data_IF_902919405742
#
_entry.id   IF_902919405742
#
_cell.length_a   1.000
_cell.length_b   1.000
_cell.length_c   1.000
_cell.angle_alpha   90.00
_cell.angle_beta   90.00
_cell.angle_gamma   90.00
#
_symmetry.space_group_name_H-M   'P 1'
#
loop_
_entity.id
_entity.type
_entity.pdbx_description
1 polymer ?
#
# COMPACT_ATOMS: atom_id res chain seq x y z
N UNK A 1 14.35 51.38 2.47
CA UNK A 1 13.80 50.47 1.55
C UNK A 1 13.23 48.87 1.95
N UNK A 2 12.25 48.23 1.12
CA UNK A 2 11.35 47.74 1.52
C UNK A 2 12.13 46.24 0.51
N UNK A 3 12.17 45.21 1.07
CA UNK A 3 12.45 43.80 -0.19
C UNK A 3 11.59 43.31 0.62
N UNK A 4 10.07 43.54 -0.44
CA UNK A 4 8.93 42.08 -0.17
C UNK A 4 9.16 41.09 -1.31
N UNK A 5 9.69 39.77 -0.73
CA UNK A 5 10.21 38.56 -1.20
C UNK A 5 9.24 38.00 -1.20
N UNK A 6 7.94 37.83 -1.98
CA UNK A 6 6.92 37.16 -1.41
C UNK A 6 7.11 35.84 -2.51
N UNK A 7 7.90 34.66 -2.06
CA UNK A 7 8.16 33.71 -2.88
C UNK A 7 6.70 32.60 -2.13
N UNK A 8 5.73 32.60 -3.86
CA UNK A 8 4.13 32.05 -3.95
C UNK A 8 4.57 30.72 -3.78
N UNK A 9 4.64 30.00 -2.70
CA UNK A 9 4.52 28.42 -2.64
C UNK A 9 3.01 28.02 -1.81
N UNK A 10 1.99 28.95 -3.32
CA UNK A 10 0.33 28.13 -3.06
C UNK A 10 -0.03 27.81 -4.61
N UNK A 11 0.92 26.80 -5.33
CA UNK A 11 0.65 25.43 -6.47
C UNK A 11 0.42 24.58 -5.93
N UNK A 12 -0.33 23.73 -5.34
CA UNK A 12 -0.41 21.89 -5.19
C UNK A 12 -1.93 21.73 -4.84
N UNK A 13 -2.69 22.37 -4.50
CA UNK A 13 -3.80 21.92 -3.11
C UNK A 13 -5.29 22.19 -3.73
N UNK A 14 -5.74 22.56 -5.44
CA UNK A 14 -6.62 23.15 -5.58
C UNK A 14 -7.32 21.47 -6.13
N UNK A 15 -7.06 20.47 -6.69
CA UNK A 15 -8.09 19.33 -7.40
C UNK A 15 -8.39 18.48 -6.01
N UNK A 16 -8.78 18.61 -5.42
CA UNK A 16 -9.19 17.67 -3.95
C UNK A 16 -10.26 17.60 -4.32
N UNK A 17 -10.77 19.41 -4.57
CA UNK A 17 -12.37 19.50 -3.93
C UNK A 17 -13.10 18.50 -5.44
N UNK A 18 -12.56 18.93 -6.47
CA UNK A 18 -13.19 18.63 -7.73
C UNK A 18 -13.36 16.58 -7.92
N UNK A 19 -12.31 15.91 -7.29
CA UNK A 19 -11.90 14.69 -7.21
C UNK A 19 -13.17 14.03 -6.40
N UNK A 20 -13.28 14.28 -4.84
CA UNK A 20 -13.75 14.18 -4.00
C UNK A 20 -15.50 14.65 -4.58
N UNK A 21 -15.63 15.18 -4.98
CA UNK A 21 -17.05 15.42 -5.44
C UNK A 21 -17.27 14.54 -6.50
N UNK A 22 -16.76 14.05 -7.27
CA UNK A 22 -16.55 12.79 -8.09
C UNK A 22 -16.81 11.66 -7.45
N UNK A 23 -15.81 11.53 -6.93
CA UNK A 23 -15.78 9.86 -5.61
C UNK A 23 -17.23 10.29 -5.18
N UNK A 24 -18.04 11.21 -4.82
CA UNK A 24 -19.12 11.24 -3.95
C UNK A 24 -20.27 10.99 -4.40
N UNK A 25 -20.26 11.30 -5.91
CA UNK A 25 -21.58 10.81 -7.41
C UNK A 25 -21.13 9.73 -7.66
N UNK A 26 -20.04 9.09 -7.44
CA UNK A 26 -19.74 7.41 -8.19
C UNK A 26 -20.85 6.55 -6.63
N UNK A 27 -20.23 7.07 -4.93
CA UNK A 27 -20.77 6.38 -4.45
C UNK A 27 -22.03 6.68 -4.03
N UNK A 28 -22.76 7.88 -4.83
CA UNK A 28 -24.18 7.67 -4.82
C UNK A 28 -25.39 6.97 -5.57
N UNK A 29 -24.42 6.79 -6.82
CA UNK A 29 -24.67 5.92 -7.87
C UNK A 29 -24.39 4.55 -7.68
N UNK A 30 -24.13 4.20 -6.85
CA UNK A 30 -23.25 2.68 -6.62
C UNK A 30 -24.57 2.56 -5.53
N UNK A 31 -24.93 3.16 -4.61
CA UNK A 31 -25.99 3.07 -3.10
C UNK A 31 -27.06 2.54 -4.25
N UNK A 32 -27.47 3.42 -5.41
CA UNK A 32 -28.79 3.17 -6.31
C UNK A 32 -28.89 1.46 -7.05
N UNK A 33 -28.05 0.86 -7.02
CA UNK A 33 -28.04 -0.37 -7.26
C UNK A 33 -28.22 -1.63 -5.97
N UNK A 34 -28.90 -2.69 -6.08
CA UNK A 34 -29.58 -3.56 -5.29
C UNK A 34 -28.32 -4.04 -4.58
N UNK A 35 -28.01 -4.56 -3.66
CA UNK A 35 -26.95 -5.41 -2.83
C UNK A 35 -26.73 -6.43 -3.94
N UNK A 36 -25.48 -6.85 -3.78
CA UNK A 36 -25.10 -7.74 -4.43
C UNK A 36 -25.70 -8.41 -6.21
N UNK A 37 -25.62 -7.03 -6.80
CA UNK A 37 -26.09 -7.01 -7.98
C UNK A 37 -25.17 -6.70 -9.37
N UNK A 38 -23.88 -6.05 -8.79
CA UNK A 38 -22.77 -6.04 -9.64
C UNK A 38 -21.92 -6.60 -9.88
N UNK A 39 -21.62 -7.38 -10.78
CA UNK A 39 -20.96 -8.43 -11.36
C UNK A 39 -19.82 -8.03 -11.80
N UNK A 40 -19.38 -6.75 -11.91
CA UNK A 40 -18.14 -6.61 -12.53
C UNK A 40 -18.29 -4.79 -12.11
N UNK A 41 -16.89 -4.61 -12.00
CA UNK A 41 -16.68 -3.03 -11.23
C UNK A 41 -15.05 -2.67 -11.90
N UNK A 42 -15.19 -1.20 -12.46
CA UNK A 42 -13.82 -1.03 -12.92
C UNK A 42 -13.29 0.07 -12.52
N UNK A 43 -12.01 0.66 -12.08
CA UNK A 43 -11.80 2.06 -11.80
C UNK A 43 -10.62 2.06 -12.21
N UNK A 44 -10.83 2.56 -14.10
CA UNK A 44 -9.64 2.62 -14.61
C UNK A 44 -9.16 4.53 -14.87
N UNK A 45 -8.90 4.85 -13.66
CA UNK A 45 -8.39 6.78 -13.78
C UNK A 45 -7.57 6.76 -13.47
N UNK A 46 -6.27 5.95 -13.45
CA UNK A 46 -4.91 6.25 -12.57
C UNK A 46 -4.72 7.57 -11.42
N UNK A 47 -5.65 7.00 -10.94
CA UNK A 47 -6.33 8.18 -9.15
C UNK A 47 -5.65 7.71 -8.25
N UNK A 48 -6.01 8.07 -6.98
CA UNK A 48 -6.33 7.19 -5.60
C UNK A 48 -7.27 6.45 -5.75
N UNK A 49 -7.71 5.44 -5.02
CA UNK A 49 -8.78 4.75 -4.64
C UNK A 49 -9.47 5.46 -3.71
N UNK A 50 -10.74 6.57 -4.31
CA UNK A 50 -11.30 7.36 -3.27
C UNK A 50 -11.55 6.17 -1.62
N UNK A 51 -11.51 6.46 -0.38
CA UNK A 51 -12.02 5.53 0.78
C UNK A 51 -13.72 5.15 0.63
N UNK A 52 -14.47 6.13 0.14
CA UNK A 52 -15.86 6.26 0.25
C UNK A 52 -16.36 5.34 -0.57
N UNK A 53 -15.57 4.84 -1.54
CA UNK A 53 -16.05 3.56 -2.57
C UNK A 53 -15.52 2.22 -1.90
N UNK A 54 -13.87 2.39 -1.71
CA UNK A 54 -13.08 1.12 -1.35
C UNK A 54 -12.69 0.71 -0.28
N UNK A 55 -12.70 2.14 1.11
CA UNK A 55 -12.24 1.44 2.27
C UNK A 55 -13.69 0.50 2.75
N UNK A 56 -12.75 -0.07 4.00
CA UNK A 56 -13.69 -0.67 4.99
C UNK A 56 -15.26 -0.02 5.10
N UNK A 57 -15.29 1.33 5.44
CA UNK A 57 -17.23 1.59 5.03
C UNK A 57 -17.24 2.01 3.66
N UNK A 58 -16.63 2.06 2.84
CA UNK A 58 -16.71 2.08 1.07
C UNK A 58 -17.79 1.33 0.96
N UNK A 59 -18.83 2.00 -0.29
CA UNK A 59 -19.96 1.81 -0.78
C UNK A 59 -19.93 -0.24 -1.61
N UNK A 60 -18.72 0.11 -2.08
CA UNK A 60 -18.47 -1.49 -2.97
C UNK A 60 -18.51 -2.81 -2.02
N UNK A 61 -17.24 -2.28 -1.21
CA UNK A 61 -17.35 -3.52 0.08
C UNK A 61 -18.36 -3.62 0.31
N UNK A 62 -19.16 -3.18 1.12
CA UNK A 62 -20.07 -3.27 2.07
C UNK A 62 -21.24 -3.70 1.24
N UNK A 63 -21.66 -3.38 -0.27
CA UNK A 63 -23.21 -3.53 -0.91
C UNK A 63 -23.17 -4.77 -1.79
N UNK A 64 -21.52 -4.58 -2.54
CA UNK A 64 -21.26 -5.68 -3.53
C UNK A 64 -20.33 -6.87 -3.67
N UNK A 65 -20.15 -7.26 -2.73
CA UNK A 65 -19.31 -8.69 -2.17
C UNK A 65 -19.38 -9.66 -3.15
N UNK A 66 -20.38 -9.41 -4.04
CA UNK A 66 -20.62 -10.99 -5.18
C UNK A 66 -19.72 -10.68 -6.25
N UNK A 67 -19.03 -9.20 -6.28
CA UNK A 67 -18.69 -8.75 -7.34
C UNK A 67 -17.56 -10.20 -8.09
N UNK A 68 -17.68 -10.51 -9.63
CA UNK A 68 -16.96 -12.08 -10.43
C UNK A 68 -15.38 -11.01 -11.13
N UNK A 69 -15.69 -10.00 -11.11
CA UNK A 69 -14.42 -9.25 -11.68
C UNK A 69 -14.28 -7.81 -11.34
N UNK A 70 -13.04 -6.95 -10.78
CA UNK A 70 -12.38 -6.26 -10.23
C UNK A 70 -10.91 -5.56 -11.18
N UNK A 71 -11.25 -4.57 -11.76
CA UNK A 71 -9.99 -4.12 -12.54
C UNK A 71 -9.67 -2.65 -11.90
N UNK A 72 -8.64 -2.38 -11.27
CA UNK A 72 -8.14 -1.11 -10.83
C UNK A 72 -6.81 -0.72 -11.55
N UNK A 73 -6.83 0.43 -11.98
CA UNK A 73 -5.93 1.46 -12.42
C UNK A 73 -5.52 2.60 -11.47
N UNK A 74 -4.54 2.84 -10.59
CA UNK A 74 -4.03 3.43 -9.25
C UNK A 74 -3.40 4.43 -9.58
N UNK A 75 -2.24 5.67 -9.51
CA UNK A 75 -1.44 6.56 -9.18
C UNK A 75 -0.42 5.98 -8.00
N UNK A 76 0.55 5.73 -8.71
CA UNK A 76 1.72 4.39 -7.78
C UNK A 76 2.05 5.13 -6.34
N UNK A 77 1.88 7.04 -6.49
CA UNK A 77 2.23 7.93 -5.83
C UNK A 77 1.75 8.16 -4.50
N UNK A 78 0.07 7.61 -4.34
CA UNK A 78 -1.01 7.65 -3.58
C UNK A 78 -0.55 6.75 -2.06
N UNK A 79 -0.38 7.21 -1.16
CA UNK A 79 -0.01 7.64 0.28
C UNK A 79 -1.36 7.16 1.35
N UNK A 80 -0.94 6.35 1.78
CA UNK A 80 -2.04 5.68 2.89
C UNK A 80 -2.10 7.25 4.02
N UNK A 81 -3.66 7.81 4.10
CA UNK A 81 -3.42 8.59 5.24
C UNK A 81 -3.07 8.26 6.59
N UNK A 82 -2.72 8.95 7.45
CA UNK A 82 -2.13 8.86 8.85
C UNK A 82 -2.78 8.28 9.55
N UNK A 83 -3.90 7.90 9.82
CA UNK A 83 -5.34 7.53 10.76
C UNK A 83 -5.72 6.17 10.05
N UNK A 84 -5.24 5.43 9.09
CA UNK A 84 -5.81 4.20 8.44
C UNK A 84 -7.34 4.32 8.04
N UNK A 85 -7.98 5.31 7.87
CA UNK A 85 -9.43 5.99 7.60
C UNK A 85 -9.35 5.61 6.15
N UNK A 86 -8.37 5.61 5.37
CA UNK A 86 -7.96 5.66 3.52
C UNK A 86 -7.80 4.29 3.41
N UNK A 87 -7.93 3.20 4.27
CA UNK A 87 -7.09 1.77 4.26
C UNK A 87 -8.48 1.19 3.04
N UNK A 88 -7.69 0.34 1.98
CA UNK A 88 -8.93 0.10 1.09
C UNK A 88 -8.69 -1.23 1.83
N UNK A 89 -10.25 -1.74 1.04
CA UNK A 89 -11.03 -2.85 2.01
C UNK A 89 -11.45 -3.98 0.73
N UNK A 90 -10.20 -4.76 0.61
CA UNK A 90 -11.23 -5.99 -0.74
C UNK A 90 -11.46 -7.25 -0.32
N UNK A 91 -11.38 -7.32 1.76
CA UNK A 91 -12.06 -8.50 2.17
C UNK A 91 -13.43 -8.95 1.78
N UNK A 92 -14.12 -8.04 1.47
CA UNK A 92 -15.67 -8.63 1.39
C UNK A 92 -15.80 -9.55 0.41
N UNK A 93 -14.57 -9.07 -1.12
CA UNK A 93 -14.93 -10.11 -2.13
C UNK A 93 -14.59 -11.47 -2.04
N UNK A 94 -15.52 -12.33 -2.28
CA UNK A 94 -14.69 -13.86 -2.06
C UNK A 94 -15.91 -14.46 -3.18
N UNK A 95 -16.18 -13.95 -4.32
CA UNK A 95 -16.75 -14.64 -5.83
C UNK A 95 -16.07 -14.17 -7.13
N UNK A 96 -14.98 -13.74 -6.66
CA UNK A 96 -14.01 -12.95 -7.67
C UNK A 96 -13.44 -13.92 -8.23
N UNK A 97 -13.48 -13.99 -9.80
CA UNK A 97 -12.82 -14.97 -10.93
C UNK A 97 -11.71 -13.97 -11.88
N UNK A 98 -11.94 -12.63 -11.87
CA UNK A 98 -10.95 -11.71 -12.03
C UNK A 98 -10.81 -10.73 -11.33
N UNK A 99 -9.24 -10.31 -11.28
CA UNK A 99 -8.68 -9.58 -10.57
C UNK A 99 -7.26 -8.96 -11.24
N UNK A 100 -7.84 -7.38 -11.43
CA UNK A 100 -6.75 -6.48 -12.75
C UNK A 100 -6.13 -5.44 -11.48
N UNK A 101 -5.64 -5.55 -11.19
CA UNK A 101 -4.20 -4.31 -10.29
C UNK A 101 -3.25 -3.78 -11.27
N UNK A 102 -3.55 -2.23 -11.80
CA UNK A 102 -1.94 -1.80 -12.19
C UNK A 102 -2.16 -0.53 -11.23
N UNK A 103 -0.69 -0.35 -11.00
CA UNK A 103 -0.01 0.31 -9.51
C UNK A 103 -0.24 0.75 -7.91
N UNK A 104 -0.60 -1.08 -7.62
CA UNK A 104 -0.71 -0.85 -6.23
C UNK A 104 0.29 -0.42 -5.52
N UNK A 105 0.45 0.31 -4.24
CA UNK A 105 1.46 0.83 -3.56
C UNK A 105 2.06 -0.54 -1.83
N UNK A 106 2.95 -0.22 -1.64
CA UNK A 106 3.15 -0.95 -0.77
C UNK A 106 1.77 -1.08 0.88
N UNK A 107 1.29 0.29 0.96
CA UNK A 107 -0.27 0.41 1.33
C UNK A 107 -1.28 -0.96 0.82
N UNK A 108 -1.36 -1.16 -0.06
CA UNK A 108 -2.16 -1.70 -0.93
C UNK A 108 -1.73 -3.29 -0.69
N UNK A 109 -1.15 -4.03 -0.54
CA UNK A 109 -0.19 -5.14 -0.47
C UNK A 109 -1.15 -6.38 0.40
N UNK A 110 -1.41 -5.58 1.86
CA UNK A 110 -2.41 -6.59 2.51
C UNK A 110 -3.65 -6.81 1.64
N UNK A 111 -4.62 -5.99 1.50
CA UNK A 111 -5.90 -5.87 0.76
C UNK A 111 -5.70 -6.87 -0.68
N UNK A 112 -4.68 -6.57 -1.03
CA UNK A 112 -4.45 -7.25 -2.34
C UNK A 112 -4.07 -9.06 -1.77
N UNK A 113 -3.73 -9.60 -0.72
CA UNK A 113 -3.29 -10.33 -0.52
C UNK A 113 -4.71 -11.17 0.19
N UNK A 114 -5.09 -10.12 1.11
CA UNK A 114 -6.37 -10.99 1.19
C UNK A 114 -7.45 -11.54 0.45
N UNK A 115 -7.20 -10.59 -1.20
CA UNK A 115 -8.14 -10.41 -1.99
C UNK A 115 -7.87 -12.04 -2.47
N UNK A 116 -6.76 -12.23 -2.76
CA UNK A 116 -6.11 -13.55 -3.43
C UNK A 116 -6.48 -14.37 -2.65
N UNK A 117 -6.08 -14.33 -1.54
CA UNK A 117 -6.74 -15.58 -0.55
C UNK A 117 -8.00 -16.21 -0.69
N UNK A 118 -8.72 -14.97 -0.67
CA UNK A 118 -10.29 -15.51 -0.96
C UNK A 118 -11.11 -16.08 -1.75
N UNK A 119 -10.34 -15.57 -2.66
CA UNK A 119 -10.38 -15.77 -4.01
C UNK A 119 -9.85 -17.11 -4.97
N UNK A 120 -8.81 -17.78 -4.38
CA UNK A 120 -7.78 -18.40 -4.39
C UNK A 120 -8.04 -19.46 -5.26
N UNK A 121 -9.27 -20.33 -5.48
CA UNK A 121 -9.98 -21.56 -5.33
C UNK A 121 -10.73 -21.68 -6.47
N UNK A 122 -11.25 -20.18 -7.16
CA UNK A 122 -11.57 -20.00 -8.37
C UNK A 122 -11.20 -18.79 -8.85
N UNK A 123 -10.27 -17.97 -8.70
CA UNK A 123 -9.96 -17.07 -9.34
C UNK A 123 -9.16 -17.31 -10.65
N UNK A 124 -9.79 -16.89 -11.58
CA UNK A 124 -9.17 -17.62 -13.66
C UNK A 124 -7.99 -16.51 -13.82
N UNK A 125 -8.52 -15.38 -13.64
CA UNK A 125 -7.54 -14.22 -14.41
C UNK A 125 -7.06 -13.33 -13.18
N UNK A 126 -5.71 -13.63 -13.35
CA UNK A 126 -5.10 -12.48 -12.32
C UNK A 126 -3.95 -11.72 -13.30
N UNK A 127 -3.98 -10.18 -13.63
CA UNK A 127 -3.10 -9.24 -13.58
C UNK A 127 -2.36 -8.12 -12.78
N UNK A 128 -1.72 -8.27 -12.66
CA UNK A 128 -0.69 -7.00 -11.45
C UNK A 128 0.40 -6.69 -12.34
N UNK A 129 0.23 -5.38 -12.27
CA UNK A 129 1.41 -4.27 -12.78
C UNK A 129 1.78 -3.22 -11.94
N UNK A 130 3.36 -3.51 -11.42
CA UNK A 130 3.64 -2.81 -10.19
C UNK A 130 4.49 -1.76 -10.67
N UNK A 131 3.55 -0.55 -11.13
CA UNK A 131 4.52 0.59 -11.70
C UNK A 131 5.73 1.39 -11.36
N UNK A 132 5.75 1.37 -9.63
CA UNK A 132 6.72 1.72 -8.73
C UNK A 132 7.53 1.05 -8.21
N UNK A 133 7.84 -0.22 -9.20
CA UNK A 133 8.55 -1.48 -8.82
C UNK A 133 9.76 -0.90 -7.54
N UNK A 134 10.47 0.10 -8.05
CA UNK A 134 12.15 0.19 -7.35
C UNK A 134 11.50 0.87 -5.71
N UNK A 135 10.40 1.74 -5.33
CA UNK A 135 10.23 1.83 -4.46
C UNK A 135 9.43 0.98 -3.70
N UNK A 136 8.59 -0.14 -4.50
CA UNK A 136 7.91 -1.04 -3.63
C UNK A 136 8.93 -2.05 -2.97
N UNK A 137 10.26 -1.97 -3.95
CA UNK A 137 11.31 -3.28 -3.76
C UNK A 137 12.28 -2.70 -2.25
N UNK A 138 12.09 -1.35 -2.50
CA UNK A 138 12.95 -0.65 -1.18
C UNK A 138 11.73 -0.72 -0.27
N UNK A 139 10.53 -0.87 0.22
CA UNK A 139 9.76 -0.83 0.96
C UNK A 139 9.93 -2.33 1.75
N UNK A 140 10.11 -2.88 0.75
CA UNK A 140 9.97 -4.89 1.18
C UNK A 140 11.46 -5.33 1.40
N UNK A 141 12.28 -4.30 1.91
CA UNK A 141 13.26 -4.74 2.38
C UNK A 141 14.46 -5.30 1.22
N UNK A 142 14.30 -5.36 -0.18
CA UNK A 142 15.51 -5.67 -0.73
C UNK A 142 16.43 -4.72 -1.19
N UNK A 143 17.52 -4.95 -0.11
CA UNK A 143 18.55 -4.21 -0.49
C UNK A 143 19.53 -5.48 -1.23
N UNK A 144 19.76 -5.31 -2.39
CA UNK A 144 20.68 -5.81 -3.35
C UNK A 144 20.79 -7.43 -3.46
N UNK A 145 21.11 -8.22 -4.30
CA UNK A 145 21.60 -9.02 -5.17
C UNK A 145 23.02 -9.73 -4.80
N UNK A 146 23.46 -9.34 -3.58
CA UNK A 146 24.69 -9.14 -3.16
C UNK A 146 24.56 -11.30 -3.10
N UNK A 147 25.73 -12.01 -3.78
CA UNK A 147 25.80 -12.92 -3.93
C UNK A 147 26.68 -13.72 -3.30
N UNK A 148 26.91 -12.66 -1.95
CA UNK A 148 27.95 -12.90 -0.96
C UNK A 148 27.16 -13.59 0.39
N UNK A 149 26.06 -14.22 0.26
CA UNK A 149 25.75 -14.74 1.72
C UNK A 149 25.70 -16.08 1.57
N UNK A 150 27.15 -16.51 2.35
CA UNK A 150 27.79 -18.35 2.66
C UNK A 150 26.89 -18.76 2.81
N UNK A 151 25.71 -18.38 3.25
CA UNK A 151 24.82 -19.54 4.60
C UNK A 151 23.41 -19.47 3.41
N UNK A 152 23.72 -19.70 2.31
CA UNK A 152 22.55 -20.14 1.00
C UNK A 152 21.40 -20.31 1.29
N UNK A 153 20.75 -18.47 1.28
CA UNK A 153 19.93 -18.70 1.97
C UNK A 153 18.60 -19.67 1.17
N UNK A 154 17.68 -19.87 1.56
CA UNK A 154 16.59 -20.86 0.77
C UNK A 154 16.26 -20.25 0.15
N UNK A 155 15.60 -20.54 -1.75
CA UNK A 155 15.65 -19.63 -2.47
C UNK A 155 13.71 -19.23 -1.93
N UNK A 156 13.55 -18.28 -2.03
CA UNK A 156 12.51 -17.36 -1.09
C UNK A 156 11.82 -17.41 -2.51
N UNK A 157 10.64 -17.89 -2.55
CA UNK A 157 10.05 -17.53 -3.80
C UNK A 157 9.20 -15.54 -3.38
N UNK A 158 9.80 -14.42 -3.49
CA UNK A 158 9.78 -13.35 -2.57
C UNK A 158 8.49 -12.91 -3.61
N UNK A 159 8.20 -12.94 -4.30
CA UNK A 159 7.06 -12.10 -5.16
C UNK A 159 6.03 -13.05 -4.26
N UNK A 160 5.87 -14.42 -4.92
CA UNK A 160 5.07 -15.47 -3.75
C UNK A 160 4.59 -15.25 -2.38
N UNK A 161 5.69 -15.37 -1.87
CA UNK A 161 6.01 -15.20 -0.39
C UNK A 161 6.05 -13.90 0.19
N UNK A 162 6.49 -13.13 -0.09
CA UNK A 162 6.60 -11.30 0.55
C UNK A 162 5.37 -10.51 -0.02
N UNK A 163 5.41 -10.51 -1.70
CA UNK A 163 4.20 -9.80 -2.24
C UNK A 163 2.87 -10.29 -2.50
N UNK A 164 2.75 -11.11 -2.43
CA UNK A 164 1.53 -11.64 -2.58
C UNK A 164 0.84 -12.54 -1.49
N UNK A 165 1.74 -12.85 -0.47
CA UNK A 165 1.62 -13.11 0.89
C UNK A 165 0.57 -14.75 0.88
N UNK A 166 1.52 -15.49 -0.26
CA UNK A 166 0.86 -16.90 -0.08
C UNK A 166 1.21 -17.84 0.33
N UNK A 167 2.63 -16.98 1.22
CA UNK A 167 3.03 -18.54 2.15
C UNK A 167 2.65 -18.72 3.63
N UNK A 168 1.59 -20.19 4.35
CA UNK A 168 1.30 -20.25 4.64
C UNK A 168 1.92 -20.07 6.28
N UNK A 169 3.16 -20.42 5.71
CA UNK A 169 4.31 -19.97 7.17
C UNK A 169 4.67 -18.91 7.86
N UNK A 170 4.43 -18.00 7.00
CA UNK A 170 5.00 -16.62 7.69
C UNK A 170 3.53 -16.04 8.69
N UNK A 171 2.43 -16.53 8.56
CA UNK A 171 1.43 -16.11 9.60
C UNK A 171 1.82 -16.01 11.01
N UNK A 172 2.55 -16.48 11.03
CA UNK A 172 3.61 -17.06 12.72
C UNK A 172 4.43 -16.12 13.02
N UNK A 173 5.17 -15.34 12.41
CA UNK A 173 6.36 -14.36 13.02
C UNK A 173 5.09 -13.25 13.45
N UNK A 174 4.58 -12.52 14.54
CA UNK A 174 4.45 -11.81 14.94
C UNK A 174 5.26 -10.47 14.71
N UNK A 175 4.54 -10.10 13.27
CA UNK A 175 5.28 -8.40 13.11
C UNK A 175 4.82 -7.78 14.82
N UNK A 176 5.67 -7.53 15.46
CA UNK A 176 5.60 -6.61 16.45
C UNK A 176 4.45 -5.43 15.92
N UNK A 177 3.77 -5.05 16.63
CA UNK A 177 3.34 -3.32 16.68
C UNK A 177 4.39 -2.83 17.16
N UNK A 178 5.08 -2.02 16.03
CA UNK A 178 5.73 -1.07 16.59
C UNK A 178 5.11 -0.66 14.75
N UNK A 179 4.03 0.20 14.86
CA UNK A 179 3.46 1.15 14.05
C UNK A 179 5.25 2.21 14.52
N UNK A 180 6.11 2.04 14.07
CA UNK A 180 6.80 3.28 13.87
C UNK A 180 6.82 3.66 12.20
N UNK A 181 5.39 5.18 12.34
CA UNK A 181 5.93 5.71 11.55
C UNK A 181 6.67 6.68 11.78
N UNK A 182 8.33 6.68 10.82
CA UNK A 182 8.87 7.44 10.38
C UNK A 182 8.27 8.96 10.06
N UNK A 183 8.68 9.47 11.04
CA UNK A 183 9.43 10.81 11.08
C UNK A 183 10.53 11.47 10.02
N UNK A 184 9.52 12.04 9.01
CA UNK A 184 10.75 12.86 8.28
C UNK A 184 12.04 13.16 8.84
N UNK A 185 13.54 12.84 8.22
CA UNK A 185 14.62 13.18 8.66
C UNK A 185 14.45 14.81 8.91
N UNK A 186 14.60 15.30 9.97
CA UNK A 186 15.11 16.66 10.76
C UNK A 186 16.21 16.51 11.10
N UNK A 187 17.59 16.80 10.26
CA UNK A 187 19.04 16.95 11.19
C UNK A 187 18.68 17.49 12.34
N UNK A 188 19.10 17.61 13.57
CA UNK A 188 19.83 18.11 14.62
C UNK A 188 21.07 18.05 14.12
N UNK A 189 21.56 19.42 14.60
CA UNK A 189 22.86 19.99 14.56
C UNK A 189 23.49 19.10 15.87
N UNK A 190 25.30 18.96 15.72
CA UNK A 190 25.91 19.02 16.68
C UNK A 190 25.96 19.28 18.23
N UNK A 191 25.61 17.79 18.86
CA UNK A 191 26.15 17.51 20.29
C UNK A 191 27.08 16.56 20.66
N UNK A 192 28.59 16.44 21.07
CA UNK A 192 29.51 15.77 21.40
C UNK A 192 29.19 15.13 22.52
N UNK A 193 29.25 13.82 22.27
CA UNK A 193 29.23 13.23 23.71
C UNK A 193 30.53 12.24 23.71
N UNK A 194 30.86 12.07 25.01
CA UNK A 194 32.60 11.54 24.94
C UNK A 194 33.10 10.69 25.08
N UNK A 195 33.95 9.85 24.68
CA UNK A 195 34.54 8.76 24.22
C UNK A 195 34.79 7.72 25.89
N UNK A 196 34.65 6.59 26.19
CA UNK A 196 34.98 5.78 27.27
C UNK A 196 36.44 5.48 26.68
N UNK A 197 37.33 5.96 28.02
CA UNK A 197 38.50 5.37 27.78
C UNK A 197 38.86 4.04 27.89
N UNK A 198 39.14 3.09 27.15
CA UNK A 198 40.35 2.06 27.21
C UNK A 198 41.66 2.23 28.21
N UNK A 199 41.44 0.98 28.50
CA UNK A 199 42.71 0.42 29.49
C UNK A 199 43.08 -0.15 28.92
N UNK A 200 44.52 -0.05 29.09
CA UNK A 200 45.46 -0.89 28.50
C UNK A 200 45.52 -2.57 29.86
N UNK A 201 45.95 -3.62 29.23
CA UNK A 201 46.69 -4.55 29.91
C UNK A 201 47.70 -4.52 30.36
N UNK A 202 48.90 -4.40 31.23
CA UNK A 202 49.98 -4.24 31.64
C UNK A 202 50.37 -5.97 31.47
N UNK A 203 51.12 -6.19 31.02
CA UNK A 203 52.15 -6.97 30.76
C UNK A 203 53.72 -7.30 31.90
N UNK A 204 53.13 -7.99 32.72
CA UNK A 204 54.57 -9.36 33.24
C UNK A 204 54.15 -10.09 34.42
#
# INVERSE_FOLDING_TARGET
MHFDDGDDEDEELQDQPRFYAFAQKIESLIRRFEPRQLQSFSWDLGTCLPPEIFGVNGVVPLQQSSLQSLSLITDPTCRACYDGECEIDLSPFSSLESLSWIGPTSDNLHALTVALQNNSTHLRNLKLDFLNWHELREYLGYFSDDEDDPDGTKEINYFADVVLGLNVYTLHAPYSQESACYPSRRYPSQQQWPMPSISRPSRL
#
